data_IF_308301522227
#
_entry.id   IF_308301522227
#
_cell.length_a   1.000
_cell.length_b   1.000
_cell.length_c   1.000
_cell.angle_alpha   90.00
_cell.angle_beta   90.00
_cell.angle_gamma   90.00
#
_symmetry.space_group_name_H-M   'P 1'
#
loop_
_entity.id
_entity.type
_entity.pdbx_description
1 polymer ?
#
# COMPACT_ATOMS: atom_id res chain seq x y z
N UNK A 1 30.57 13.85 -4.07
CA UNK A 1 29.91 14.94 -2.47
C UNK A 1 29.46 13.35 -2.36
N UNK A 2 30.46 12.91 -0.86
CA UNK A 2 30.29 11.56 -0.61
C UNK A 2 29.32 11.94 0.67
N UNK A 3 27.75 11.40 0.49
CA UNK A 3 26.63 10.85 1.55
C UNK A 3 27.45 10.29 3.15
N UNK A 4 27.22 11.71 3.64
CA UNK A 4 27.48 11.64 5.09
C UNK A 4 26.67 10.15 5.56
N UNK A 5 27.28 9.29 5.77
CA UNK A 5 27.21 8.32 6.55
C UNK A 5 26.53 8.24 8.07
N UNK A 6 25.12 8.65 8.03
CA UNK A 6 24.77 8.79 9.54
C UNK A 6 24.90 7.90 10.84
N UNK A 7 26.05 8.53 11.86
CA UNK A 7 26.21 7.56 12.96
C UNK A 7 24.98 6.59 13.57
N UNK A 8 25.03 5.44 13.33
CA UNK A 8 24.07 4.83 14.72
C UNK A 8 24.31 5.00 15.98
N UNK A 9 22.83 5.41 15.92
CA UNK A 9 22.89 5.43 17.64
C UNK A 9 21.87 4.00 18.95
N UNK A 10 22.21 4.08 19.54
CA UNK A 10 21.88 2.97 20.56
C UNK A 10 20.37 2.96 20.30
N UNK A 11 19.71 2.24 20.13
CA UNK A 11 17.93 2.16 19.87
C UNK A 11 17.59 2.41 18.55
N UNK A 12 18.53 2.74 17.51
CA UNK A 12 18.06 2.30 16.57
C UNK A 12 17.34 0.98 15.75
N UNK A 13 16.50 1.05 15.28
CA UNK A 13 16.15 0.20 14.61
C UNK A 13 16.85 -0.92 13.49
N UNK A 14 17.03 -1.89 13.41
CA UNK A 14 17.83 -2.20 12.28
C UNK A 14 16.96 -3.43 11.28
N UNK A 15 16.60 -3.36 10.45
CA UNK A 15 15.90 -4.07 9.59
C UNK A 15 17.04 -4.83 8.72
N UNK A 16 16.97 -6.53 8.76
CA UNK A 16 17.37 -7.47 8.21
C UNK A 16 17.01 -8.08 6.59
N UNK A 17 15.51 -7.60 6.47
CA UNK A 17 14.78 -8.78 5.12
C UNK A 17 15.10 -7.23 4.49
N UNK A 18 16.30 -7.76 3.06
CA UNK A 18 16.43 -6.87 1.71
C UNK A 18 15.38 -6.01 1.27
N UNK A 19 13.86 -7.24 1.13
CA UNK A 19 12.99 -6.65 0.92
C UNK A 19 12.16 -5.67 1.25
N UNK A 20 12.47 -5.32 2.86
CA UNK A 20 11.80 -4.61 3.96
C UNK A 20 12.88 -3.30 3.52
N UNK A 21 13.95 -3.58 3.58
CA UNK A 21 14.78 -2.20 3.63
C UNK A 21 15.01 -1.47 2.55
N UNK A 22 14.93 -1.66 1.40
CA UNK A 22 14.37 -1.97 -0.07
C UNK A 22 12.74 -1.06 0.35
N UNK A 23 11.55 -0.52 0.16
CA UNK A 23 10.60 -0.43 0.42
C UNK A 23 10.81 0.85 1.35
N UNK A 24 11.41 0.57 2.67
CA UNK A 24 11.90 1.74 3.60
C UNK A 24 12.82 3.08 2.89
N UNK A 25 13.39 2.55 2.42
CA UNK A 25 14.05 3.11 1.34
C UNK A 25 13.85 3.67 0.19
N UNK A 26 12.55 3.01 -0.69
CA UNK A 26 12.10 3.76 -1.75
C UNK A 26 11.04 4.60 -0.95
N UNK A 27 10.47 4.77 -0.21
CA UNK A 27 9.98 5.90 0.13
C UNK A 27 10.20 6.72 1.42
N UNK A 28 11.18 6.52 2.01
CA UNK A 28 12.30 7.54 2.35
C UNK A 28 11.85 7.51 3.82
N UNK A 29 11.28 6.45 4.68
CA UNK A 29 10.82 6.48 6.11
C UNK A 29 13.15 6.50 6.97
N UNK A 30 12.08 6.56 7.92
CA UNK A 30 13.51 7.08 9.40
C UNK A 30 13.92 6.23 10.27
N UNK A 31 14.35 6.70 10.88
CA UNK A 31 14.17 5.85 12.40
C UNK A 31 13.01 6.31 13.41
N UNK A 32 12.30 7.59 13.51
CA UNK A 32 11.43 8.33 13.53
C UNK A 32 9.72 7.41 13.41
N UNK A 33 10.29 7.02 12.26
CA UNK A 33 9.08 6.05 11.12
C UNK A 33 9.01 5.04 11.93
N UNK A 34 10.38 4.31 12.04
CA UNK A 34 10.45 2.66 11.96
C UNK A 34 10.25 2.37 13.66
N UNK A 35 10.60 3.58 14.59
CA UNK A 35 10.12 3.67 16.11
C UNK A 35 8.99 3.65 16.22
N UNK A 36 7.64 4.43 15.43
CA UNK A 36 6.24 4.40 15.53
C UNK A 36 5.65 2.90 15.36
N UNK A 37 6.29 2.66 14.41
CA UNK A 37 5.77 1.37 13.92
C UNK A 37 6.36 0.32 14.64
N UNK A 38 7.19 0.30 15.71
CA UNK A 38 7.49 -0.79 16.96
C UNK A 38 6.48 -0.53 17.72
N UNK A 39 6.67 0.77 17.98
CA UNK A 39 5.15 0.84 19.26
C UNK A 39 3.57 0.51 18.68
N UNK A 40 3.35 0.59 17.78
CA UNK A 40 2.26 0.09 17.28
C UNK A 40 2.36 -1.64 17.11
N UNK A 41 3.38 -2.27 16.29
CA UNK A 41 3.44 -3.59 16.86
C UNK A 41 3.34 -4.15 18.05
N UNK A 42 4.25 -3.38 18.78
CA UNK A 42 4.14 -3.85 20.66
C UNK A 42 2.50 -3.77 20.92
N UNK A 43 1.95 -2.96 21.05
CA UNK A 43 -0.05 -2.42 20.98
C UNK A 43 -0.68 -3.66 20.61
N UNK A 44 -0.23 -3.98 18.98
CA UNK A 44 -1.36 -5.80 18.37
C UNK A 44 -0.68 -6.53 19.26
N UNK A 45 0.76 -6.98 19.12
CA UNK A 45 1.24 -8.47 19.79
C UNK A 45 1.31 -8.56 21.49
N UNK A 46 -0.15 -9.78 21.45
CA UNK A 46 -0.33 -9.74 23.24
C UNK A 46 0.99 -10.75 23.09
N UNK A 47 1.36 -11.64 22.61
CA UNK A 47 1.90 -12.92 23.13
C UNK A 47 2.99 -13.13 22.48
N UNK A 48 3.38 -12.71 21.68
CA UNK A 48 4.75 -12.93 21.11
C UNK A 48 4.93 -12.15 19.88
N UNK A 49 3.31 -12.38 18.72
CA UNK A 49 3.43 -12.69 17.57
C UNK A 49 2.07 -11.80 16.97
N UNK A 50 2.13 -11.52 15.73
CA UNK A 50 0.85 -10.57 15.61
C UNK A 50 0.03 -12.02 14.87
N UNK A 51 -0.98 -11.96 15.14
CA UNK A 51 -2.13 -12.30 14.05
C UNK A 51 -3.37 -12.31 13.26
N UNK A 52 -3.86 -13.04 12.45
CA UNK A 52 -5.08 -12.36 12.09
C UNK A 52 -5.67 -11.59 12.69
N UNK A 53 -6.13 -12.13 13.67
CA UNK A 53 -7.80 -11.58 14.31
C UNK A 53 -6.90 -10.02 14.92
N UNK A 54 -5.63 -10.33 15.49
CA UNK A 54 -5.21 -9.03 16.46
C UNK A 54 -4.79 -8.17 15.48
N UNK A 55 -4.04 -8.25 14.06
CA UNK A 55 -3.98 -7.65 12.89
C UNK A 55 -5.24 -6.38 12.70
N UNK A 56 -6.23 -7.25 12.34
CA UNK A 56 -7.17 -6.56 12.19
C UNK A 56 -8.44 -6.23 13.17
N UNK A 57 -8.33 -6.35 13.93
CA UNK A 57 -8.93 -5.97 15.55
C UNK A 57 -7.86 -4.25 15.42
N UNK A 58 -6.40 -4.22 15.18
CA UNK A 58 -6.39 -3.21 15.74
C UNK A 58 -6.58 -2.24 14.73
N UNK A 59 -6.70 -2.74 13.27
CA UNK A 59 -7.38 -1.45 12.37
C UNK A 59 -9.08 -1.40 12.22
N UNK A 60 -9.46 -2.11 12.87
CA UNK A 60 -10.86 -1.62 12.90
C UNK A 60 -12.18 -1.81 12.14
N UNK A 61 -11.00 -3.49 11.80
CA UNK A 61 -11.60 -3.76 10.26
C UNK A 61 -12.14 -5.52 10.68
N UNK A 62 -13.39 -6.03 9.56
CA UNK A 62 -13.59 -7.17 9.17
C UNK A 62 -13.30 -8.27 8.50
N UNK A 63 -13.44 -9.52 8.79
CA UNK A 63 -13.15 -10.75 7.49
C UNK A 63 -13.79 -10.65 6.62
N UNK A 64 -12.89 -10.28 5.40
CA UNK A 64 -13.24 -10.59 4.43
C UNK A 64 -12.28 -11.11 3.25
N UNK A 65 -12.58 -11.13 2.02
CA UNK A 65 -11.29 -11.58 1.40
C UNK A 65 -10.40 -10.72 0.83
N UNK A 66 -11.01 -9.56 0.88
CA UNK A 66 -9.69 -8.72 0.54
C UNK A 66 -8.70 -8.53 1.97
N UNK A 67 -9.28 -8.55 3.54
CA UNK A 67 -8.47 -8.54 4.47
C UNK A 67 -8.00 -10.10 4.66
N UNK A 68 -8.23 -11.07 3.69
CA UNK A 68 -7.58 -12.04 3.95
C UNK A 68 -6.49 -12.43 2.82
N UNK A 69 -6.58 -11.54 1.91
CA UNK A 69 -5.86 -11.11 0.67
C UNK A 69 -4.36 -10.47 1.13
N UNK A 70 -5.30 -9.38 2.19
CA UNK A 70 -4.03 -8.38 2.71
C UNK A 70 -2.94 -9.46 3.59
N UNK A 71 -3.55 -9.88 4.20
CA UNK A 71 -3.23 -10.57 5.56
C UNK A 71 -1.93 -11.50 4.63
N UNK A 72 -2.29 -12.39 3.45
CA UNK A 72 -1.76 -13.16 2.58
C UNK A 72 -0.44 -12.05 2.22
N UNK A 73 -0.69 -10.81 1.69
CA UNK A 73 0.37 -10.08 1.26
C UNK A 73 1.39 -10.12 2.51
N UNK A 74 0.89 -9.71 3.82
CA UNK A 74 1.74 -9.58 4.83
C UNK A 74 2.62 -10.69 5.56
N UNK A 75 1.86 -11.75 5.76
CA UNK A 75 2.33 -13.29 6.32
C UNK A 75 3.01 -14.06 5.09
N UNK A 76 4.32 -12.97 4.42
CA UNK A 76 5.22 -13.53 3.35
C UNK A 76 5.87 -14.57 2.91
N UNK A 77 6.21 -15.79 4.65
CA UNK A 77 6.76 -16.87 4.89
C UNK A 77 5.47 -17.36 5.03
N UNK A 78 3.86 -17.52 4.63
CA UNK A 78 2.84 -18.12 5.18
C UNK A 78 3.13 -18.94 6.85
N UNK A 79 3.27 -18.68 7.80
CA UNK A 79 3.66 -18.93 8.59
C UNK A 79 2.66 -19.04 9.90
N UNK A 80 1.65 -17.84 9.47
CA UNK A 80 0.37 -17.61 10.07
C UNK A 80 0.57 -16.55 10.46
N UNK A 81 1.55 -16.24 11.00
CA UNK A 81 1.70 -15.02 11.48
C UNK A 81 2.52 -13.73 11.25
N UNK A 82 2.69 -12.42 12.03
CA UNK A 82 3.35 -10.92 11.12
C UNK A 82 4.60 -11.14 11.93
N UNK A 83 5.30 -11.12 12.04
CA UNK A 83 6.35 -10.18 12.27
C UNK A 83 6.78 -8.87 12.52
N UNK A 84 7.86 -8.27 12.79
CA UNK A 84 8.26 -6.78 13.18
C UNK A 84 8.38 -6.38 11.81
N UNK A 85 9.34 -7.22 10.79
CA UNK A 85 9.93 -6.65 9.45
C UNK A 85 8.37 -6.81 8.46
N UNK A 86 8.19 -8.12 8.44
CA UNK A 86 6.87 -7.86 7.70
C UNK A 86 5.60 -7.34 8.32
N UNK A 87 4.96 -6.70 8.78
CA UNK A 87 4.53 -5.62 9.25
C UNK A 87 4.63 -4.09 9.02
N UNK A 88 6.04 -4.16 9.37
CA UNK A 88 6.56 -2.97 8.49
C UNK A 88 6.69 -3.15 6.98
N UNK A 89 6.94 -3.78 6.33
CA UNK A 89 7.26 -4.03 5.01
C UNK A 89 5.83 -3.67 4.04
N UNK A 90 4.68 -4.57 4.72
CA UNK A 90 3.19 -4.81 4.40
C UNK A 90 2.70 -3.21 4.09
N UNK A 91 2.96 -3.05 6.01
CA UNK A 91 1.93 -1.46 5.88
C UNK A 91 2.94 -0.24 4.96
N UNK A 92 3.75 -0.52 5.42
CA UNK A 92 4.64 0.95 4.21
C UNK A 92 4.03 0.63 2.69
N UNK A 93 3.75 -0.70 2.05
CA UNK A 93 3.98 -1.11 1.10
C UNK A 93 2.24 -0.47 0.67
N UNK A 94 1.54 -0.96 1.67
CA UNK A 94 -0.07 -1.08 1.21
C UNK A 94 -0.23 0.47 1.17
N UNK A 95 0.27 1.17 2.74
CA UNK A 95 -0.33 2.62 2.60
C UNK A 95 0.31 3.46 1.57
N UNK A 96 1.48 3.02 1.15
CA UNK A 96 1.95 4.02 -0.01
C UNK A 96 1.62 3.89 -1.57
N UNK A 97 0.31 2.73 -1.54
CA UNK A 97 -0.14 2.18 -2.86
C UNK A 97 -1.14 3.60 -3.23
N UNK A 98 -0.76 3.66 -4.89
CA UNK A 98 -1.66 4.40 -5.42
C UNK A 98 -2.66 3.80 -5.48
N UNK A 99 -3.59 4.23 -6.30
CA UNK A 99 -4.91 3.87 -6.49
C UNK A 99 -5.23 2.55 -7.71
N UNK A 100 -4.17 3.11 -8.80
CA UNK A 100 -3.66 2.02 -9.43
C UNK A 100 -3.27 0.51 -8.87
N UNK A 101 -2.08 0.76 -8.38
CA UNK A 101 -1.80 -0.41 -7.34
C UNK A 101 -2.69 -1.07 -6.13
N UNK A 102 -3.72 -0.38 -5.56
CA UNK A 102 -4.34 -1.16 -4.67
C UNK A 102 -5.98 -1.83 -6.04
N UNK A 103 -6.05 -1.21 -7.21
CA UNK A 103 -6.68 -2.03 -7.84
C UNK A 103 -6.04 -3.16 -8.21
N UNK A 104 -4.77 -3.12 -8.92
CA UNK A 104 -3.59 -4.02 -8.76
C UNK A 104 -3.74 -5.13 -8.38
N UNK A 105 -3.60 -4.80 -6.71
CA UNK A 105 -3.59 -5.80 -5.35
C UNK A 105 -5.10 -6.56 -5.02
N UNK A 106 -6.27 -5.49 -5.21
CA UNK A 106 -7.28 -6.19 -5.53
C UNK A 106 -7.97 -7.37 -6.86
N UNK A 107 -7.00 -7.09 -8.12
CA UNK A 107 -7.38 -7.84 -8.75
C UNK A 107 -6.44 -9.25 -9.00
N UNK A 108 -5.30 -9.38 -7.95
CA UNK A 108 -4.36 -10.37 -7.79
C UNK A 108 -4.23 -11.20 -6.78
N UNK A 109 -5.45 -10.40 -6.12
CA UNK A 109 -6.64 -11.12 -4.67
C UNK A 109 -7.68 -12.08 -5.53
N UNK A 110 -8.23 -11.75 -6.40
CA UNK A 110 -9.41 -12.43 -6.72
C UNK A 110 -8.36 -13.73 -7.86
N UNK A 111 -7.48 -13.48 -8.44
CA UNK A 111 -6.76 -14.03 -9.35
C UNK A 111 -5.47 -14.87 -8.58
N UNK A 112 -5.74 -16.19 -7.60
CA UNK A 112 -5.14 -16.28 -6.93
C UNK A 112 -3.85 -17.35 -7.81
N UNK A 113 -4.81 -17.80 -8.66
CA UNK A 113 -3.59 -18.74 -9.84
C UNK A 113 -2.81 -17.60 -10.92
N UNK A 114 -2.66 -16.19 -10.66
CA UNK A 114 -1.68 -15.30 -11.27
C UNK A 114 -2.11 -15.90 -13.13
N UNK A 115 -3.52 -16.25 -13.58
CA UNK A 115 -3.57 -16.30 -15.16
C UNK A 115 -3.92 -15.03 -15.85
N UNK A 116 -3.91 -13.82 -14.95
CA UNK A 116 -3.91 -12.12 -15.56
C UNK A 116 -5.11 -12.29 -15.99
N UNK A 117 -6.34 -12.59 -15.57
CA UNK A 117 -7.70 -12.93 -16.08
C UNK A 117 -8.79 -13.20 -14.57
N UNK A 118 -9.62 -12.78 -14.56
CA UNK A 118 -10.47 -12.68 -13.42
C UNK A 118 -11.72 -13.59 -14.78
N UNK A 119 -12.06 -14.70 -14.32
CA UNK A 119 -13.09 -15.66 -14.10
C UNK A 119 -14.42 -15.64 -14.00
N UNK A 120 -15.79 -16.09 -14.31
CA UNK A 120 -16.90 -15.72 -13.71
C UNK A 120 -16.99 -16.24 -12.22
N UNK A 121 -16.52 -17.57 -11.88
CA UNK A 121 -16.68 -18.02 -10.65
C UNK A 121 -15.72 -16.74 -9.39
N UNK A 122 -14.87 -15.98 -10.03
CA UNK A 122 -14.18 -15.33 -9.09
C UNK A 122 -14.50 -13.98 -9.07
N UNK A 123 -15.38 -13.13 -9.82
CA UNK A 123 -16.23 -11.97 -10.05
C UNK A 123 -17.39 -12.42 -9.60
N UNK A 124 -18.04 -13.51 -9.79
CA UNK A 124 -18.96 -13.47 -8.46
C UNK A 124 -18.81 -13.56 -7.00
N UNK A 125 -17.67 -13.91 -6.85
CA UNK A 125 -16.99 -14.12 -5.42
C UNK A 125 -16.81 -12.56 -4.64
N UNK A 126 -15.98 -11.83 -6.04
CA UNK A 126 -16.17 -10.52 -5.62
C UNK A 126 -17.34 -9.80 -5.57
N UNK A 127 -18.29 -9.88 -6.36
CA UNK A 127 -19.40 -9.14 -6.33
C UNK A 127 -20.30 -9.67 -4.91
N UNK A 128 -20.52 -10.99 -4.18
CA UNK A 128 -20.94 -11.05 -3.43
C UNK A 128 -20.13 -10.58 -1.64
N UNK A 129 -19.47 -10.18 -1.98
CA UNK A 129 -18.38 -9.63 -0.39
C UNK A 129 -19.27 -8.18 -0.33
N UNK A 130 -19.64 -7.27 -1.61
CA UNK A 130 -20.01 -6.17 -1.31
C UNK A 130 -21.26 -5.85 -1.75
N UNK A 131 -22.00 -7.09 -1.61
CA UNK A 131 -23.62 -6.83 -1.40
C UNK A 131 -24.05 -7.22 0.09
N UNK A 132 -23.66 -7.51 0.96
CA UNK A 132 -23.67 -7.26 2.51
C UNK A 132 -25.26 -8.17 2.35
N UNK A 133 -25.58 -8.80 1.32
CA UNK A 133 -27.43 -9.39 1.23
C UNK A 133 -28.02 -8.42 0.56
N UNK A 134 -27.83 -7.32 0.48
CA UNK A 134 -28.56 -6.25 -0.40
C UNK A 134 -28.35 -6.07 -1.79
N UNK A 135 -29.01 -6.23 -2.41
CA UNK A 135 -28.71 -5.79 -3.92
C UNK A 135 -28.20 -4.64 -4.67
N UNK A 136 -27.16 -4.15 -4.54
CA UNK A 136 -26.76 -2.72 -4.89
C UNK A 136 -26.06 -3.29 -6.47
N UNK A 137 -25.89 -4.06 -6.55
CA UNK A 137 -25.53 -4.69 -8.10
C UNK A 137 -26.83 -5.08 -8.72
N UNK A 138 -27.01 -4.24 -9.18
CA UNK A 138 -29.00 -4.25 -9.99
C UNK A 138 -28.82 -5.45 -10.92
N UNK A 139 -27.65 -5.26 -11.46
CA UNK A 139 -27.45 -6.01 -12.69
C UNK A 139 -27.20 -7.57 -12.57
N UNK A 140 -27.56 -8.57 -12.92
CA UNK A 140 -27.04 -9.92 -12.68
C UNK A 140 -25.55 -9.94 -13.26
N UNK A 141 -25.09 -10.32 -12.69
CA UNK A 141 -23.49 -10.90 -12.67
C UNK A 141 -22.97 -11.14 -13.57
N UNK A 142 -23.92 -12.01 -14.28
CA UNK A 142 -23.75 -12.08 -16.20
C UNK A 142 -24.26 -11.23 -17.07
N UNK A 143 -24.93 -10.24 -16.59
CA UNK A 143 -25.32 -8.59 -17.38
C UNK A 143 -23.39 -8.12 -17.25
N UNK A 144 -22.75 -8.25 -15.91
CA UNK A 144 -21.37 -7.63 -15.88
C UNK A 144 -20.52 -7.90 -16.39
N UNK A 145 -20.08 -9.56 -16.82
CA UNK A 145 -19.35 -10.13 -17.74
C UNK A 145 -19.58 -9.53 -18.84
N UNK A 146 -20.86 -9.93 -19.40
CA UNK A 146 -21.48 -9.43 -20.93
C UNK A 146 -21.25 -7.50 -21.22
N UNK A 147 -21.36 -6.91 -20.34
CA UNK A 147 -20.99 -5.50 -20.26
C UNK A 147 -19.80 -5.03 -20.21
N UNK A 148 -18.54 -6.05 -19.32
CA UNK A 148 -17.41 -5.31 -19.28
C UNK A 148 -15.90 -6.37 -19.96
N UNK A 149 -16.91 -7.92 -20.32
CA UNK A 149 -15.76 -8.11 -21.35
C UNK A 149 -15.46 -8.03 -22.53
N UNK A 150 -14.98 -6.98 -23.16
CA UNK A 150 -14.97 -6.05 -24.18
C UNK A 150 -14.55 -7.13 -25.48
N UNK A 151 -13.31 -8.14 -25.24
CA UNK A 151 -13.05 -8.76 -26.25
C UNK A 151 -13.90 -9.91 -26.55
N UNK A 152 -14.59 -10.34 -25.57
CA UNK A 152 -15.43 -11.46 -25.24
C UNK A 152 -15.07 -12.79 -25.39
N UNK A 153 -13.65 -13.09 -24.75
CA UNK A 153 -13.01 -13.76 -24.39
C UNK A 153 -13.69 -15.08 -23.48
N UNK A 154 -14.75 -14.24 -22.58
CA UNK A 154 -15.12 -14.53 -21.30
C UNK A 154 -14.67 -14.98 -19.81
N UNK A 155 -13.40 -13.49 -20.14
CA UNK A 155 -12.84 -13.35 -18.75
C UNK A 155 -12.90 -11.78 -18.71
N UNK A 156 -12.37 -11.25 -17.12
CA UNK A 156 -11.86 -9.92 -17.60
C UNK A 156 -10.39 -9.45 -16.80
N UNK A 157 -9.91 -8.76 -17.88
CA UNK A 157 -8.69 -8.57 -17.87
C UNK A 157 -8.68 -7.38 -17.17
N UNK A 158 -7.24 -7.02 -16.41
CA UNK A 158 -6.76 -5.54 -15.38
C UNK A 158 -7.49 -4.45 -16.31
N UNK A 159 -7.21 -4.26 -17.69
CA UNK A 159 -8.13 -2.96 -18.22
C UNK A 159 -9.63 -2.45 -17.81
N UNK A 160 -10.38 -3.94 -18.39
CA UNK A 160 -11.61 -4.42 -18.00
C UNK A 160 -12.27 -4.27 -16.61
N UNK A 161 -11.28 -4.71 -15.73
CA UNK A 161 -11.39 -4.57 -14.56
C UNK A 161 -11.52 -2.92 -13.48
N UNK A 162 -10.27 -2.20 -14.42
CA UNK A 162 -10.44 -0.61 -13.76
C UNK A 162 -12.03 -0.50 -14.39
N UNK A 163 -12.25 -0.85 -15.74
CA UNK A 163 -13.57 0.10 -16.08
C UNK A 163 -14.46 -0.54 -15.42
N UNK A 164 -14.84 -1.68 -14.65
CA UNK A 164 -15.71 -2.09 -13.75
C UNK A 164 -15.46 -1.32 -12.61
N UNK A 165 -14.42 -1.05 -12.18
CA UNK A 165 -14.53 0.35 -10.81
C UNK A 165 -14.72 1.17 -11.22
N UNK A 166 -14.85 1.93 -12.41
CA UNK A 166 -14.94 3.50 -12.68
C UNK A 166 -16.75 3.48 -12.77
N UNK A 167 -17.20 2.71 -13.58
CA UNK A 167 -18.93 2.00 -13.15
C UNK A 167 -19.49 1.40 -11.63
N UNK A 168 -18.21 0.81 -11.21
CA UNK A 168 -18.76 0.60 -9.85
C UNK A 168 -17.90 0.81 -8.82
N UNK A 169 -17.62 1.76 -8.36
CA UNK A 169 -16.45 2.07 -7.43
C UNK A 169 -16.70 1.41 -6.35
N UNK A 170 -17.92 1.04 -5.45
CA UNK A 170 -18.56 0.41 -4.41
C UNK A 170 -17.97 -0.48 -4.66
N UNK A 171 -17.57 -1.51 -5.47
CA UNK A 171 -16.73 -2.94 -5.58
C UNK A 171 -15.98 -3.14 -5.05
N UNK A 172 -14.82 -2.08 -4.96
CA UNK A 172 -13.49 -2.08 -4.34
C UNK A 172 -13.36 -1.27 -3.51
N UNK A 173 -14.12 -0.34 -2.86
CA UNK A 173 -14.16 0.40 -1.67
C UNK A 173 -13.42 -0.05 -0.56
N UNK A 174 -14.00 -1.77 -0.18
CA UNK A 174 -13.08 -2.23 1.05
C UNK A 174 -12.21 -2.34 0.61
N UNK A 175 -10.63 -2.09 -0.68
CA UNK A 175 -9.97 -1.98 -0.43
C UNK A 175 -8.73 -0.87 -0.06
N UNK A 176 -10.02 0.43 -0.31
CA UNK A 176 -9.22 2.10 0.16
C UNK A 176 -10.12 2.21 1.23
N UNK A 177 -10.90 1.54 1.54
CA UNK A 177 -11.34 1.82 3.28
C UNK A 177 -10.18 1.07 4.21
N UNK A 178 -9.52 -0.21 3.62
CA UNK A 178 -8.86 -0.95 4.21
C UNK A 178 -7.60 0.31 4.58
N UNK A 179 -6.98 0.43 3.18
CA UNK A 179 -6.06 1.51 3.53
C UNK A 179 -6.03 2.83 4.14
N UNK A 180 -7.32 3.27 4.21
CA UNK A 180 -7.51 4.35 5.43
C UNK A 180 -7.08 4.49 6.66
N UNK A 181 -7.94 2.67 6.54
CA UNK A 181 -8.23 2.36 8.68
C UNK A 181 -6.49 2.15 8.68
N UNK A 182 -5.52 1.41 8.14
CA UNK A 182 -4.08 1.23 8.11
C UNK A 182 -3.40 2.54 8.63
N UNK A 183 -3.68 3.42 7.44
CA UNK A 183 -2.87 4.84 7.88
C UNK A 183 -3.52 5.42 8.82
N UNK A 184 -4.88 5.61 9.46
CA UNK A 184 -5.04 6.19 10.38
C UNK A 184 -4.29 5.24 12.04
N UNK A 185 -4.63 3.77 11.77
CA UNK A 185 -4.11 2.75 12.99
C UNK A 185 -2.94 3.15 13.05
N UNK A 186 -1.99 3.54 12.44
CA UNK A 186 -0.49 3.65 12.17
C UNK A 186 0.16 4.47 12.52
N UNK A 187 0.76 5.38 11.46
CA UNK A 187 1.38 6.95 11.48
C UNK A 187 0.04 8.05 11.55
N UNK A 188 -1.04 7.77 10.99
CA UNK A 188 -1.94 8.95 10.99
C UNK A 188 -2.01 9.61 9.89
N UNK A 189 -3.01 10.11 9.21
CA UNK A 189 -3.19 11.00 8.03
C UNK A 189 -2.09 11.70 7.71
N UNK A 190 -2.05 12.55 8.42
CA UNK A 190 -1.11 13.58 8.20
C UNK A 190 0.15 13.26 7.82
N UNK A 191 0.79 11.98 8.65
CA UNK A 191 2.00 11.87 8.45
C UNK A 191 2.49 11.32 7.42
N UNK A 192 1.05 10.25 7.10
CA UNK A 192 0.91 9.29 5.52
C UNK A 192 1.16 10.37 4.58
N UNK A 193 0.18 11.42 4.26
CA UNK A 193 0.28 12.44 3.31
C UNK A 193 1.21 13.12 3.23
N UNK A 194 2.05 13.48 4.01
CA UNK A 194 3.63 13.77 4.18
C UNK A 194 4.52 12.72 3.46
N UNK A 195 4.75 11.73 3.74
CA UNK A 195 5.07 10.92 3.00
C UNK A 195 4.57 10.94 1.68
N UNK A 196 3.41 10.82 1.43
CA UNK A 196 3.20 10.97 -0.30
C UNK A 196 3.30 11.73 -0.91
N UNK A 197 3.34 13.16 0.06
CA UNK A 197 3.83 14.59 -0.98
C UNK A 197 5.09 14.66 -1.51
N UNK A 198 6.14 13.59 0.05
CA UNK A 198 7.90 13.46 -0.65
C UNK A 198 7.76 12.78 -1.75
N UNK A 199 7.11 11.68 -1.94
CA UNK A 199 7.55 11.06 -3.09
C UNK A 199 6.68 11.84 -3.99
N UNK A 200 5.86 12.22 -4.21
CA UNK A 200 5.58 13.47 -5.25
C UNK A 200 6.69 14.01 -5.87
N UNK A 201 6.92 14.90 -5.06
CA UNK A 201 8.45 16.11 -5.33
C UNK A 201 9.45 15.05 -5.67
N UNK A 202 9.79 14.24 -5.36
CA UNK A 202 10.61 13.43 -5.64
C UNK A 202 10.81 12.66 -7.03
N UNK A 203 9.62 12.02 -7.42
CA UNK A 203 9.28 11.57 -8.79
C UNK A 203 9.32 12.92 -9.53
N UNK A 204 8.69 13.88 -9.72
CA UNK A 204 8.32 14.80 -10.03
C UNK A 204 9.86 15.53 -10.23
N UNK A 205 10.92 15.61 -9.91
CA UNK A 205 11.52 16.15 -9.84
C UNK A 205 12.93 15.06 -10.91
N UNK A 206 12.78 14.13 -10.18
CA UNK A 206 13.68 12.69 -11.27
C UNK A 206 12.88 12.97 -12.89
N UNK A 207 11.98 13.19 -12.79
CA UNK A 207 11.20 13.07 -13.99
C UNK A 207 11.36 14.22 -14.65
N UNK A 208 12.06 15.55 -14.08
CA UNK A 208 11.79 17.09 -14.84
C UNK A 208 13.66 16.59 -15.03
N UNK A 209 14.43 16.36 -14.18
CA UNK A 209 15.59 15.87 -14.33
C UNK A 209 15.85 14.68 -16.05
N UNK A 210 15.02 13.49 -16.10
CA UNK A 210 15.31 12.96 -17.09
C UNK A 210 15.05 13.40 -18.44
N UNK A 211 13.87 14.51 -18.10
CA UNK A 211 13.54 15.54 -19.60
C UNK A 211 14.26 16.77 -19.73
N UNK A 212 15.23 16.80 -18.85
CA UNK A 212 16.46 17.95 -18.86
C UNK A 212 17.97 17.76 -18.60
N UNK A 213 18.07 16.49 -19.34
CA UNK A 213 19.48 16.14 -18.98
C UNK A 213 20.35 16.37 -18.04
N UNK A 214 19.34 16.01 -17.14
CA UNK A 214 19.93 16.08 -15.23
C UNK A 214 19.72 17.44 -14.64
N UNK A 215 19.48 18.36 -15.50
CA UNK A 215 18.74 19.97 -14.95
C UNK A 215 18.23 19.30 -13.85
N UNK A 216 18.67 20.29 -12.54
CA UNK A 216 17.40 20.58 -11.14
C UNK A 216 16.32 21.46 -11.78
N UNK A 217 14.68 21.13 -11.14
CA UNK A 217 13.77 22.11 -11.71
C UNK A 217 13.67 23.58 -10.65
N UNK A 218 13.78 24.48 -11.24
CA UNK A 218 13.79 25.93 -10.66
C UNK A 218 13.44 25.80 -9.20
N UNK A 219 13.75 26.35 -8.33
CA UNK A 219 13.62 26.47 -7.25
C UNK A 219 12.49 27.43 -6.58
N UNK A 220 11.23 27.05 -6.18
CA UNK A 220 10.68 27.87 -5.62
C UNK A 220 11.22 28.87 -4.24
N UNK A 221 10.44 29.95 -4.08
CA UNK A 221 11.31 31.22 -3.47
C UNK A 221 11.40 30.24 -1.54
N UNK A 222 10.29 28.90 -0.93
CA UNK A 222 10.60 28.40 -0.06
C UNK A 222 11.46 27.43 -0.21
N UNK A 223 11.35 26.53 -1.33
CA UNK A 223 12.41 25.75 -1.59
C UNK A 223 13.55 26.18 -1.37
N UNK A 224 14.09 27.39 -2.11
CA UNK A 224 15.37 28.09 -1.71
C UNK A 224 15.73 28.35 -0.37
N UNK A 225 15.06 28.47 0.75
CA UNK A 225 14.98 28.69 2.00
C UNK A 225 15.40 27.83 3.14
N UNK A 226 14.53 26.75 2.45
CA UNK A 226 14.30 25.34 3.15
C UNK A 226 15.79 24.58 2.90
N UNK A 227 16.36 24.71 1.69
CA UNK A 227 17.48 24.31 1.31
C UNK A 227 19.16 25.10 1.97
N UNK A 228 18.63 26.37 1.74
CA UNK A 228 19.53 27.48 2.48
C UNK A 228 20.16 26.99 3.83
N UNK A 229 18.86 26.92 5.06
CA UNK A 229 18.91 26.74 6.59
C UNK A 229 19.20 25.61 6.64
N UNK A 230 19.38 24.50 5.66
CA UNK A 230 19.81 23.18 5.79
C UNK A 230 18.44 22.53 6.73
N UNK A 231 17.19 22.68 6.65
CA UNK A 231 16.32 22.37 7.02
C UNK A 231 15.54 21.07 6.36
N UNK A 232 15.95 20.82 5.70
CA UNK A 232 16.05 19.83 4.92
C UNK A 232 17.11 18.29 5.24
N UNK A 233 17.11 18.50 6.67
CA UNK A 233 18.12 17.10 6.95
C UNK A 233 17.61 15.88 7.50
N UNK A 234 17.00 15.40 6.31
CA UNK A 234 15.73 14.05 6.35
C UNK A 234 16.86 13.08 6.77
N UNK A 235 15.91 12.62 7.89
CA UNK A 235 16.58 11.16 8.55
C UNK A 235 16.24 10.07 7.81
N UNK A 236 16.61 9.71 6.47
CA UNK A 236 16.34 8.74 6.01
C UNK A 236 17.47 7.33 6.35
N UNK A 237 16.59 6.16 6.59
CA UNK A 237 16.86 5.04 7.23
C UNK A 237 18.40 4.81 5.69
N UNK A 238 19.29 4.70 7.02
CA UNK A 238 20.79 3.61 6.03
C UNK A 238 21.01 2.17 6.65
N UNK A 239 20.84 1.56 5.64
CA UNK A 239 21.17 0.16 6.14
C UNK A 239 22.44 -0.48 7.18
#
# INVERSE_FOLDING_TARGET
MRARTRRRHAGDIVLTRPATIAVVVKYQLGQHELKKFKTCFRQIDLDGVIDYDEFFNFIDETKTPFSEGLFRMIDSDSNGTIDFEEFVHATVLYCMYTRDEILRFAFDTFDPAASGSIGDKELRRLVSIVNDGQSRFSGNINTALTEFDRNKDGVIDFEEFKNLNKRFPMLLFPCFRLQDRMQKATLGDNHWLQLHKRLYERLKSENYQRKHNGALPGLTLVGAIVKFLRLDNRDIYQP
#
